data_IF_129074990962
#
_entry.id   IF_129074990962
#
_cell.length_a   1.000
_cell.length_b   1.000
_cell.length_c   1.000
_cell.angle_alpha   90.00
_cell.angle_beta   90.00
_cell.angle_gamma   90.00
#
_symmetry.space_group_name_H-M   'P 1'
#
loop_
_entity.id
_entity.type
_entity.pdbx_description
1 polymer ?
#
# COMPACT_ATOMS: atom_id res chain seq x y z
N UNK A 1 13.34 -5.34 -1.26
CA UNK A 1 12.91 -5.46 -2.34
C UNK A 1 11.33 -6.33 -1.82
N UNK A 2 11.30 -7.38 -0.54
CA UNK A 2 10.39 -7.93 -0.65
C UNK A 2 10.14 -8.10 0.79
N UNK A 3 9.52 -6.59 0.87
CA UNK A 3 9.79 -6.45 2.41
C UNK A 3 8.13 -6.25 2.16
N UNK A 4 7.43 -6.40 3.41
CA UNK A 4 5.74 -6.11 3.57
C UNK A 4 5.84 -5.06 4.25
N UNK A 5 4.66 -4.08 4.10
CA UNK A 5 4.25 -2.80 4.74
C UNK A 5 2.74 -3.10 6.36
N UNK A 6 3.19 -3.35 6.81
CA UNK A 6 2.29 -3.67 7.71
C UNK A 6 1.54 -2.07 8.22
N UNK A 7 0.03 -2.40 8.24
CA UNK A 7 -0.49 -1.18 9.29
C UNK A 7 -0.90 -1.47 10.12
N UNK A 8 -0.69 -0.77 10.96
CA UNK A 8 -1.36 -0.75 12.91
C UNK A 8 -2.15 -0.09 13.43
N UNK A 9 -3.13 -0.41 13.78
CA UNK A 9 -3.92 0.47 14.63
C UNK A 9 -3.65 0.29 16.33
N UNK A 10 -3.44 1.45 16.79
CA UNK A 10 -2.81 1.84 17.93
C UNK A 10 -4.24 2.27 19.27
N UNK A 11 -4.36 1.45 20.09
CA UNK A 11 -5.30 2.12 21.47
C UNK A 11 -4.70 3.30 22.36
N UNK A 12 -5.33 3.84 22.88
CA UNK A 12 -5.26 4.92 23.70
C UNK A 12 -4.03 4.60 25.42
N UNK A 13 -4.46 3.29 25.47
CA UNK A 13 -3.62 2.57 26.02
C UNK A 13 -2.39 1.71 25.64
N UNK A 14 -1.87 1.94 24.01
CA UNK A 14 -0.94 1.32 23.48
C UNK A 14 -0.97 0.19 22.74
N UNK A 15 -1.95 -0.73 22.76
CA UNK A 15 -2.25 -2.04 22.48
C UNK A 15 -2.02 -2.08 20.28
N UNK A 16 -1.53 -2.10 20.03
CA UNK A 16 -1.42 -2.77 18.69
C UNK A 16 -2.03 -3.72 18.15
N UNK A 17 -2.58 -3.21 17.21
CA UNK A 17 -3.35 -4.61 16.59
C UNK A 17 -3.06 -3.97 14.90
N UNK A 18 -2.53 -5.14 13.91
CA UNK A 18 -2.62 -5.32 12.66
C UNK A 18 -3.96 -5.44 12.23
N UNK A 19 -3.87 -4.52 11.04
CA UNK A 19 -5.33 -3.91 10.56
C UNK A 19 -5.39 -3.91 8.79
N UNK A 20 -3.85 -3.92 8.17
CA UNK A 20 -3.72 -4.15 7.00
C UNK A 20 -2.10 -4.55 6.35
N UNK A 21 -1.73 -5.76 5.70
CA UNK A 21 -0.83 -5.96 5.03
C UNK A 21 -0.70 -5.45 3.85
N UNK A 22 0.35 -5.06 3.08
CA UNK A 22 0.57 -5.06 1.68
C UNK A 22 1.91 -5.52 1.05
N UNK A 23 1.80 -6.25 0.82
CA UNK A 23 3.36 -7.15 0.55
C UNK A 23 3.62 -6.92 -0.87
N UNK A 24 2.98 -5.91 -1.76
CA UNK A 24 3.54 -5.59 -2.97
C UNK A 24 3.95 -4.27 -2.81
N UNK A 25 3.95 -3.44 -2.12
CA UNK A 25 4.13 -2.16 -2.05
C UNK A 25 5.67 -1.99 -2.50
N UNK A 26 6.53 -2.61 -1.74
CA UNK A 26 8.21 -2.72 -1.83
C UNK A 26 8.77 -3.52 -3.09
N UNK A 27 9.06 -2.92 -3.62
CA UNK A 27 10.21 -3.18 -5.31
C UNK A 27 9.12 -3.50 -5.80
N UNK A 28 8.51 -2.51 -6.15
CA UNK A 28 7.46 -2.61 -7.79
C UNK A 28 7.82 -2.48 -8.82
N UNK A 29 9.06 -1.68 -8.84
CA UNK A 29 9.76 -1.49 -10.21
C UNK A 29 10.99 -1.55 -10.18
N UNK A 30 12.28 -2.39 -10.89
CA UNK A 30 13.25 -2.16 -10.32
C UNK A 30 13.67 -2.02 -12.38
N UNK A 31 14.86 -0.80 -12.19
CA UNK A 31 14.96 -0.90 -13.93
C UNK A 31 16.28 -0.84 -13.74
N UNK A 32 16.92 -0.76 -14.89
CA UNK A 32 18.57 -0.20 -15.66
C UNK A 32 18.56 0.93 -16.39
N UNK A 33 19.10 1.29 -17.33
CA UNK A 33 19.09 2.33 -18.56
C UNK A 33 19.32 0.54 -19.41
N UNK A 34 18.80 1.15 -20.64
CA UNK A 34 18.62 0.32 -21.58
C UNK A 34 19.91 0.51 -22.53
N UNK A 35 20.84 -0.21 -23.32
CA UNK A 35 22.37 -0.57 -23.68
C UNK A 35 22.07 0.33 -25.44
N UNK A 36 22.55 1.53 -25.29
CA UNK A 36 22.21 2.25 -26.65
C UNK A 36 21.59 3.08 -27.04
N UNK A 37 20.13 3.54 -25.66
CA UNK A 37 19.17 4.42 -25.67
C UNK A 37 19.05 4.97 -24.66
N UNK A 38 18.29 5.88 -24.48
CA UNK A 38 17.45 6.63 -23.22
C UNK A 38 16.43 6.21 -22.58
N UNK A 39 16.13 4.72 -22.95
CA UNK A 39 14.56 4.26 -22.16
C UNK A 39 15.31 3.23 -21.21
N UNK A 40 14.24 3.19 -20.58
CA UNK A 40 15.10 1.84 -19.20
C UNK A 40 14.48 0.60 -19.71
N UNK A 41 15.20 -0.04 -19.23
CA UNK A 41 14.78 -1.75 -19.15
C UNK A 41 14.45 -2.21 -17.80
N UNK A 42 12.81 -2.60 -17.28
CA UNK A 42 12.53 -3.56 -16.27
C UNK A 42 13.60 -4.62 -16.35
N UNK A 43 14.00 -4.84 -15.33
CA UNK A 43 14.85 -6.01 -14.29
C UNK A 43 14.17 -6.67 -13.16
N UNK A 44 12.73 -6.09 -12.83
CA UNK A 44 12.30 -7.03 -11.68
C UNK A 44 12.36 -7.56 -11.45
N UNK A 45 11.71 -9.19 -12.94
CA UNK A 45 11.85 -10.14 -12.40
C UNK A 45 13.42 -11.19 -12.25
N UNK A 46 14.48 -10.26 -12.72
CA UNK A 46 15.53 -10.63 -12.18
C UNK A 46 15.96 -10.88 -10.77
N UNK A 47 15.33 -10.07 -10.29
CA UNK A 47 15.07 -10.26 -8.53
C UNK A 47 14.30 -10.91 -7.70
N UNK A 48 12.78 -10.78 -8.46
CA UNK A 48 11.93 -11.22 -7.43
C UNK A 48 10.58 -12.37 -8.39
N UNK A 49 10.49 -13.28 -7.84
CA UNK A 49 9.22 -13.81 -8.96
C UNK A 49 7.95 -12.71 -9.05
N UNK A 50 6.98 -13.02 -9.44
CA UNK A 50 5.62 -12.40 -9.58
C UNK A 50 4.88 -12.73 -8.10
N UNK A 51 4.53 -11.52 -7.21
CA UNK A 51 4.15 -11.41 -5.86
C UNK A 51 2.29 -12.88 -6.15
N UNK A 52 2.43 -13.86 -5.14
CA UNK A 52 1.60 -14.80 -4.93
C UNK A 52 2.26 -16.06 -5.85
N UNK A 53 3.09 -16.15 -7.06
CA UNK A 53 3.37 -16.87 -7.61
C UNK A 53 3.46 -17.79 -6.65
N UNK A 54 4.27 -19.25 -7.26
CA UNK A 54 4.10 -20.90 -6.69
C UNK A 54 5.98 -20.36 -6.14
N UNK A 55 7.21 -19.87 -7.03
CA UNK A 55 8.15 -19.55 -6.97
C UNK A 55 8.62 -18.42 -6.28
N UNK A 56 7.56 -17.37 -6.04
CA UNK A 56 7.46 -16.13 -4.49
C UNK A 56 7.33 -16.93 -3.68
N UNK A 57 6.11 -17.74 -3.07
CA UNK A 57 6.43 -18.73 -1.82
C UNK A 57 7.65 -19.51 -1.70
N UNK A 58 8.33 -19.90 -2.22
CA UNK A 58 8.89 -21.17 -2.09
C UNK A 58 10.68 -20.13 -1.88
N UNK A 59 10.37 -18.95 -2.44
CA UNK A 59 11.91 -17.97 -2.35
C UNK A 59 11.51 -17.45 -0.91
N UNK A 60 10.39 -17.55 -0.82
CA UNK A 60 10.20 -16.71 0.88
C UNK A 60 9.99 -17.91 1.75
N UNK A 61 9.99 -18.68 1.64
CA UNK A 61 10.13 -19.69 2.75
C UNK A 61 11.45 -20.18 3.12
N UNK A 62 12.20 -20.27 1.53
CA UNK A 62 13.35 -20.71 1.64
C UNK A 62 14.44 -19.74 2.73
N UNK A 63 13.81 -18.25 2.44
CA UNK A 63 14.57 -17.04 2.96
C UNK A 63 14.04 -16.80 4.84
N UNK A 64 12.88 -17.31 4.79
CA UNK A 64 12.77 -17.69 6.34
C UNK A 64 13.38 -18.58 6.92
N UNK A 65 13.35 -19.96 6.68
CA UNK A 65 14.38 -20.68 7.14
C UNK A 65 16.34 -20.30 6.90
N UNK A 66 16.28 -19.72 6.15
CA UNK A 66 17.86 -18.70 6.24
C UNK A 66 17.99 -17.49 7.45
N UNK A 67 16.75 -17.30 8.21
CA UNK A 67 16.94 -16.44 9.67
C UNK A 67 15.89 -14.77 8.91
N UNK A 68 15.34 -14.39 7.69
CA UNK A 68 14.22 -14.03 7.61
C UNK A 68 12.83 -14.23 8.80
N UNK A 69 12.40 -13.49 9.63
CA UNK A 69 11.11 -13.18 10.54
C UNK A 69 9.86 -14.17 9.71
N UNK A 70 9.25 -14.50 10.20
CA UNK A 70 8.20 -15.59 9.53
C UNK A 70 7.36 -14.34 9.38
N UNK A 71 6.08 -14.68 8.39
CA UNK A 71 5.16 -13.25 8.29
C UNK A 71 4.21 -13.95 8.64
N UNK A 72 3.87 -14.22 9.71
CA UNK A 72 2.66 -14.63 10.32
C UNK A 72 1.43 -13.60 10.99
N UNK A 73 1.08 -12.69 9.65
CA UNK A 73 0.20 -11.76 10.18
C UNK A 73 -1.35 -11.65 10.03
N UNK A 74 -1.46 -13.60 9.80
CA UNK A 74 -3.37 -13.58 9.64
C UNK A 74 -3.55 -14.52 10.48
N UNK A 75 -4.93 -14.44 10.82
CA UNK A 75 -5.47 -14.05 10.00
C UNK A 75 -5.99 -12.62 10.09
N UNK A 76 -5.91 -11.82 9.19
CA UNK A 76 -6.30 -10.37 9.35
C UNK A 76 -8.01 -10.15 8.94
N UNK A 77 -8.87 -9.55 10.00
CA UNK A 77 -10.45 -9.66 9.61
C UNK A 77 -10.69 -8.54 8.19
N UNK A 78 -11.15 -9.26 7.38
CA UNK A 78 -11.89 -8.16 6.53
C UNK A 78 -12.96 -7.76 6.57
N UNK A 79 -12.32 -6.16 6.03
CA UNK A 79 -13.65 -5.06 6.66
C UNK A 79 -14.70 -5.33 5.75
N UNK A 80 -14.74 -6.13 4.33
CA UNK A 80 -15.55 -6.04 3.36
C UNK A 80 -15.73 -4.79 3.15
N UNK A 81 -14.50 -3.76 3.18
CA UNK A 81 -14.75 -2.09 2.11
C UNK A 81 -13.69 -2.50 1.58
N UNK A 82 -13.08 -2.10 0.31
CA UNK A 82 -11.84 -1.72 -0.26
C UNK A 82 -12.28 -0.01 -0.33
N UNK A 83 -11.00 0.44 -0.58
CA UNK A 83 -10.48 1.82 -0.05
C UNK A 83 -9.52 2.32 -1.03
N UNK A 84 -9.13 2.98 -2.17
CA UNK A 84 -8.62 3.11 -3.00
C UNK A 84 -7.88 5.03 -2.98
N UNK A 85 -7.34 5.47 -3.14
CA UNK A 85 -6.67 7.24 -3.07
C UNK A 85 -6.41 6.71 -4.45
N UNK A 86 -6.85 7.67 -5.22
CA UNK A 86 -6.29 7.84 -6.71
C UNK A 86 -5.86 9.77 -6.86
N UNK A 87 -4.61 9.58 -7.67
CA UNK A 87 -3.85 11.08 -7.69
C UNK A 87 -3.45 11.05 -8.92
N UNK A 88 -3.73 12.17 -9.98
CA UNK A 88 -3.20 12.41 -11.26
C UNK A 88 -1.50 13.04 -11.22
N UNK A 89 -1.22 12.62 -12.06
CA UNK A 89 0.69 13.25 -11.96
C UNK A 89 0.43 15.07 -12.61
N UNK A 90 0.36 15.43 -11.77
CA UNK A 90 0.71 17.06 -11.88
C UNK A 90 1.93 17.56 -11.64
N UNK A 91 2.22 18.54 -12.61
CA UNK A 91 3.39 19.82 -12.61
C UNK A 91 3.15 20.89 -11.20
N UNK A 92 4.51 20.90 -10.85
CA UNK A 92 4.44 22.11 -9.50
C UNK A 92 3.92 23.35 -9.66
N UNK A 93 3.63 23.57 -9.31
CA UNK A 93 2.77 24.84 -9.19
C UNK A 93 1.05 24.51 -9.46
N UNK A 94 0.43 23.61 -10.26
CA UNK A 94 -0.79 23.04 -10.18
C UNK A 94 -1.47 22.91 -9.47
N UNK A 95 -2.71 22.91 -9.60
CA UNK A 95 -4.04 22.47 -8.59
C UNK A 95 -4.41 21.00 -8.85
N UNK A 96 -4.19 20.17 -8.01
CA UNK A 96 -4.61 18.37 -8.30
C UNK A 96 -5.97 18.20 -7.61
N UNK A 97 -6.07 17.16 -7.97
CA UNK A 97 -7.64 16.56 -7.91
C UNK A 97 -7.03 15.17 -6.98
N UNK A 98 -7.62 14.98 -5.88
CA UNK A 98 -7.34 13.33 -5.48
C UNK A 98 -9.10 12.84 -5.43
N UNK A 99 -9.43 11.74 -6.18
CA UNK A 99 -10.52 10.88 -5.92
C UNK A 99 -10.12 9.83 -4.92
N UNK A 100 -11.16 9.54 -3.59
CA UNK A 100 -10.92 8.83 -2.86
C UNK A 100 -12.39 7.41 -3.34
N UNK A 101 -11.83 6.39 -3.87
CA UNK A 101 -12.80 5.51 -4.48
C UNK A 101 -13.38 4.52 -3.54
N UNK A 102 -14.43 4.33 -2.93
CA UNK A 102 -14.46 3.21 -1.26
C UNK A 102 -15.60 2.66 -2.55
N UNK A 103 -15.39 1.01 -2.17
CA UNK A 103 -16.42 0.17 -2.75
C UNK A 103 -16.50 -1.20 -1.19
N UNK A 104 -17.78 -0.51 -1.19
CA UNK A 104 -18.48 -1.60 -0.07
C UNK A 104 -18.72 -2.80 -0.92
N UNK A 105 -18.10 -4.05 -0.12
CA UNK A 105 -18.26 -5.28 -0.32
C UNK A 105 -19.03 -6.53 0.43
N UNK A 106 -19.68 -5.55 1.54
CA UNK A 106 -20.59 -6.04 2.30
C UNK A 106 -21.96 -6.13 2.09
N UNK A 107 -22.87 -6.98 2.62
CA UNK A 107 -24.12 -6.90 2.19
C UNK A 107 -25.31 -5.87 3.31
N UNK A 108 -24.53 -5.23 3.77
CA UNK A 108 -24.99 -3.88 4.53
C UNK A 108 -24.68 -2.44 3.95
N UNK A 109 -25.52 -1.67 4.10
CA UNK A 109 -24.94 -0.13 3.93
C UNK A 109 -23.85 0.17 5.09
N UNK A 110 -23.01 0.58 4.51
CA UNK A 110 -22.15 1.24 5.95
C UNK A 110 -21.99 2.62 5.57
N UNK A 111 -21.32 3.19 6.94
CA UNK A 111 -20.80 4.41 7.04
C UNK A 111 -19.56 4.47 7.29
N UNK A 112 -18.64 4.91 6.61
CA UNK A 112 -16.79 5.10 6.58
C UNK A 112 -17.10 6.54 6.82
N UNK A 113 -15.79 6.41 7.87
CA UNK A 113 -15.23 8.09 8.08
C UNK A 113 -13.66 8.12 7.65
N UNK A 114 -13.30 8.59 6.62
CA UNK A 114 -12.28 8.85 6.33
C UNK A 114 -11.36 10.25 6.65
N UNK A 115 -10.22 9.80 7.33
CA UNK A 115 -8.97 10.76 7.59
C UNK A 115 -8.23 11.13 6.23
N UNK A 116 -8.29 12.24 5.48
CA UNK A 116 -7.15 12.15 4.61
C UNK A 116 -6.18 13.05 4.57
N UNK A 117 -4.96 12.91 5.17
CA UNK A 117 -3.32 13.76 5.58
C UNK A 117 -2.66 14.42 3.81
N UNK A 118 -2.32 15.71 3.66
CA UNK A 118 -1.76 15.84 2.90
C UNK A 118 -0.67 16.12 3.42
N UNK A 119 0.86 15.57 3.24
CA UNK A 119 2.53 15.75 4.06
C UNK A 119 3.35 16.08 2.54
N UNK A 120 4.13 16.71 3.04
CA UNK A 120 5.83 16.87 2.12
C UNK A 120 6.28 15.83 2.72
N UNK A 121 6.95 14.76 1.71
CA UNK A 121 7.76 13.81 2.16
C UNK A 121 8.99 13.57 1.36
N UNK A 122 10.43 13.67 2.02
CA UNK A 122 11.59 13.57 1.09
C UNK A 122 11.45 12.54 0.31
N UNK A 123 12.17 12.12 -1.45
CA UNK A 123 12.28 10.87 -1.37
C UNK A 123 12.63 9.54 -1.03
N UNK A 124 13.41 9.98 0.65
CA UNK A 124 14.02 8.97 1.15
C UNK A 124 12.48 8.14 2.13
N UNK A 125 10.96 9.15 2.27
CA UNK A 125 10.24 8.53 2.60
C UNK A 125 10.17 9.17 4.56
N UNK A 126 10.83 10.17 4.08
CA UNK A 126 11.02 10.94 5.71
C UNK A 126 9.57 12.24 5.72
N UNK A 127 9.07 12.32 6.35
CA UNK A 127 7.76 12.93 6.32
C UNK A 127 8.17 14.65 7.47
N UNK A 128 8.03 15.54 6.20
CA UNK A 128 8.26 16.84 6.74
C UNK A 128 7.05 17.63 7.47
N UNK A 129 6.34 18.53 6.99
CA UNK A 129 5.41 19.02 7.27
C UNK A 129 3.75 18.39 6.87
N UNK A 130 3.00 18.56 7.82
CA UNK A 130 1.36 18.03 7.27
C UNK A 130 1.09 19.66 6.97
N UNK A 131 0.56 19.67 5.93
CA UNK A 131 0.17 20.81 4.90
C UNK A 131 -1.19 21.11 4.82
N UNK A 132 -2.39 19.56 4.91
CA UNK A 132 -3.42 19.36 4.51
C UNK A 132 -4.21 18.15 5.88
N UNK A 133 -4.97 18.24 6.39
CA UNK A 133 -5.74 17.48 7.32
C UNK A 133 -7.27 17.46 7.22
N UNK A 134 -7.86 16.47 6.39
CA UNK A 134 -9.31 16.90 6.29
C UNK A 134 -10.47 15.30 6.71
N UNK A 135 -10.99 15.64 7.19
CA UNK A 135 -12.33 14.58 7.70
C UNK A 135 -13.38 14.23 6.79
N UNK A 136 -13.91 13.41 6.16
CA UNK A 136 -14.96 12.79 5.48
C UNK A 136 -16.10 11.90 5.70
N UNK A 137 -17.17 12.13 5.94
CA UNK A 137 -17.43 10.59 6.28
C UNK A 137 -18.80 10.15 4.72
N UNK A 138 -18.94 9.23 4.84
CA UNK A 138 -20.10 8.78 3.26
C UNK A 138 -20.51 7.50 3.77
N UNK A 139 -21.67 7.70 2.93
CA UNK A 139 -22.71 6.30 3.31
C UNK A 139 -22.82 5.61 1.97
N UNK A 140 -22.43 4.34 2.03
CA UNK A 140 -22.10 3.88 1.18
C UNK A 140 -22.81 2.34 0.55
N UNK A 141 -24.04 1.87 0.13
CA UNK A 141 -24.57 0.91 0.33
C UNK A 141 -23.25 -0.08 -0.47
N UNK A 142 -24.17 -1.64 -0.47
CA UNK A 142 -23.75 -2.82 -0.70
C UNK A 142 -23.43 -2.43 -2.27
N UNK A 143 -21.99 -3.09 -3.13
CA UNK A 143 -21.61 -3.15 -4.08
C UNK A 143 -22.49 -4.02 -4.82
N UNK A 144 -24.05 -4.17 -5.41
CA UNK A 144 -24.22 -5.10 -6.15
C UNK A 144 -23.34 -6.09 -6.84
#
# INVERSE_FOLDING_TARGET
MNSDVIYHQSDKYGISKVIYVDTAYVGKLIVTKRANSNKYEDITSNYKYPEGSEKDRQAMQMAERRGVPTRDYFPLSEAGVDIELQADTIKMGDNFKLTLNIKNQTSQTCTISATISGCVVYYTGVTSTTFKLENKSATVDPWN
#
